data_IF_964508203876
#
_entry.id   IF_964508203876
#
_cell.length_a   1.000
_cell.length_b   1.000
_cell.length_c   1.000
_cell.angle_alpha   90.00
_cell.angle_beta   90.00
_cell.angle_gamma   90.00
#
_symmetry.space_group_name_H-M   'P 1'
#
loop_
_entity.id
_entity.type
_entity.pdbx_description
1 polymer ?
#
# COMPACT_ATOMS: atom_id res chain seq x y z
N UNK A 1 -9.59 12.40 -13.76
CA UNK A 1 -10.03 11.92 -13.14
C UNK A 1 -9.06 10.63 -12.67
N UNK A 2 -8.22 10.71 -11.36
CA UNK A 2 -7.44 9.74 -10.93
C UNK A 2 -8.33 8.82 -10.26
N UNK A 3 -8.17 7.44 -11.10
CA UNK A 3 -8.68 6.30 -10.62
C UNK A 3 -8.13 5.91 -9.83
N UNK A 4 -8.73 6.14 -8.39
CA UNK A 4 -8.59 5.29 -6.98
C UNK A 4 -8.59 4.03 -7.06
N UNK A 5 -7.89 3.17 -7.83
CA UNK A 5 -7.88 1.51 -8.02
C UNK A 5 -6.89 1.25 -6.58
N UNK A 6 -7.72 0.82 -5.79
CA UNK A 6 -6.68 -0.06 -4.13
C UNK A 6 -5.37 -0.77 -4.72
N UNK A 7 -6.16 -1.38 -5.66
CA UNK A 7 -4.91 -2.45 -5.73
C UNK A 7 -3.43 -1.72 -6.96
N UNK A 8 -3.96 -0.93 -6.82
CA UNK A 8 -2.57 0.28 -8.46
C UNK A 8 -2.18 0.77 -6.52
N UNK A 9 -2.81 1.24 -5.89
CA UNK A 9 -2.08 1.92 -4.32
C UNK A 9 -1.51 0.59 -3.47
N UNK A 10 -1.95 -0.52 -3.51
CA UNK A 10 -1.29 -1.72 -2.83
C UNK A 10 -0.02 -1.75 -3.39
N UNK A 11 -0.26 -2.05 -4.77
CA UNK A 11 1.19 -2.49 -5.95
C UNK A 11 2.22 -1.36 -5.37
N UNK A 12 1.88 -0.40 -5.45
CA UNK A 12 2.85 1.12 -5.28
C UNK A 12 3.52 1.11 -3.92
N UNK A 13 2.58 0.55 -2.84
CA UNK A 13 2.84 0.36 -1.52
C UNK A 13 3.99 -0.79 -1.02
N UNK A 14 3.52 -1.74 -1.91
CA UNK A 14 4.28 -3.15 -2.03
C UNK A 14 5.81 -2.46 -2.85
N UNK A 15 5.85 -2.00 -4.13
CA UNK A 15 7.00 -1.79 -4.58
C UNK A 15 7.66 -0.83 -3.94
N UNK A 16 7.40 0.04 -2.87
CA UNK A 16 8.41 0.96 -2.25
C UNK A 16 8.68 0.24 -1.11
N UNK A 17 8.18 -0.50 -0.42
CA UNK A 17 8.63 -1.70 0.81
C UNK A 17 9.63 -2.52 0.72
N UNK A 18 9.55 -2.84 -0.78
CA UNK A 18 10.09 -3.82 -1.43
C UNK A 18 12.03 -3.15 -1.40
N UNK A 19 11.93 -2.15 -2.15
CA UNK A 19 13.01 -0.59 -2.27
C UNK A 19 13.52 -0.72 -0.77
N UNK A 20 12.69 -0.13 0.31
CA UNK A 20 13.16 0.04 1.53
C UNK A 20 13.72 -0.82 2.04
N UNK A 21 13.25 -2.13 2.36
CA UNK A 21 13.67 -3.59 2.70
C UNK A 21 14.96 -4.35 2.24
N UNK A 22 15.63 -3.92 0.46
CA UNK A 22 16.44 -4.01 0.55
C UNK A 22 17.49 -3.10 0.79
N UNK A 23 17.46 -1.84 0.72
CA UNK A 23 18.11 -0.70 2.00
C UNK A 23 18.64 -0.94 2.89
N UNK A 24 17.24 -1.43 3.84
CA UNK A 24 17.57 -1.76 5.26
C UNK A 24 18.69 -2.67 5.04
N UNK A 25 18.58 -4.14 4.18
CA UNK A 25 18.73 -5.31 4.34
C UNK A 25 20.85 -4.73 4.07
N UNK A 26 20.78 -3.72 2.92
CA UNK A 26 22.82 -3.31 2.63
C UNK A 26 22.99 -2.18 3.59
N UNK A 27 22.51 -2.11 4.30
CA UNK A 27 22.91 -0.68 5.68
C UNK A 27 23.51 -1.25 6.69
N UNK A 28 24.63 -0.71 6.94
CA UNK A 28 25.68 -0.87 8.42
C UNK A 28 25.06 -1.47 9.55
N UNK A 29 24.92 -1.70 10.56
CA UNK A 29 24.78 -2.10 11.65
C UNK A 29 24.09 -0.96 12.68
N UNK A 30 25.45 -0.12 11.94
CA UNK A 30 25.89 1.03 13.18
C UNK A 30 25.47 2.81 12.22
N UNK A 31 25.05 2.84 11.02
CA UNK A 31 24.25 3.20 10.66
C UNK A 31 23.10 3.90 11.45
N UNK A 32 23.57 5.43 11.65
CA UNK A 32 22.19 5.98 12.51
C UNK A 32 21.09 6.39 11.87
N UNK A 33 21.12 5.86 10.30
CA UNK A 33 19.99 6.37 9.79
C UNK A 33 19.02 5.16 9.30
N UNK A 34 19.67 4.00 9.86
CA UNK A 34 18.77 3.02 9.94
C UNK A 34 17.41 2.68 10.34
N UNK A 35 17.72 3.17 11.82
CA UNK A 35 16.54 3.34 12.52
C UNK A 35 15.42 3.55 11.98
N UNK A 36 15.74 5.35 11.00
CA UNK A 36 14.58 5.64 10.77
C UNK A 36 13.93 5.48 9.42
N UNK A 37 14.97 4.31 8.59
CA UNK A 37 14.31 3.73 7.54
C UNK A 37 13.50 2.23 7.97
N UNK A 38 14.00 1.57 9.33
CA UNK A 38 13.36 1.25 9.98
C UNK A 38 11.71 1.29 10.15
N UNK A 39 11.88 2.27 11.13
CA UNK A 39 10.08 3.29 11.13
C UNK A 39 9.63 3.39 10.02
N UNK A 40 10.39 3.92 8.60
CA UNK A 40 9.33 4.21 7.50
C UNK A 40 8.64 3.16 7.00
N UNK A 41 9.29 1.58 7.32
CA UNK A 41 9.37 0.65 6.66
C UNK A 41 8.03 -0.08 7.58
N UNK A 42 7.96 0.26 8.70
CA UNK A 42 6.84 -0.04 10.18
C UNK A 42 5.95 0.63 9.54
N UNK A 43 5.88 2.10 9.36
CA UNK A 43 4.62 2.97 8.69
C UNK A 43 4.11 2.57 7.59
N UNK A 44 4.63 1.69 6.22
CA UNK A 44 4.37 1.70 5.07
C UNK A 44 3.74 0.18 5.41
N UNK A 45 4.38 -0.50 6.08
CA UNK A 45 3.82 -2.08 6.70
C UNK A 45 2.42 -1.88 6.99
N UNK A 46 1.99 -1.09 7.93
CA UNK A 46 0.76 -0.52 9.20
C UNK A 46 -0.36 0.16 7.86
N UNK A 47 0.10 0.97 6.39
CA UNK A 47 -0.33 1.24 5.77
C UNK A 47 -1.20 0.12 4.79
N UNK A 48 -0.28 -1.08 4.58
CA UNK A 48 -0.79 -2.03 3.94
C UNK A 48 -1.88 -2.19 4.77
N UNK A 49 -1.70 -2.92 5.69
CA UNK A 49 -2.77 -3.92 7.07
C UNK A 49 -3.81 -3.02 6.90
N UNK A 50 -4.19 -1.39 6.89
CA UNK A 50 -5.02 -0.79 6.72
C UNK A 50 -5.97 -1.30 5.33
N UNK A 51 -5.41 -1.01 4.34
CA UNK A 51 -5.54 -1.54 3.07
C UNK A 51 -6.35 -3.00 2.87
N UNK A 52 -5.55 -3.71 3.90
CA UNK A 52 -6.01 -5.14 3.48
C UNK A 52 -7.82 -5.28 4.78
N UNK A 53 -7.01 -4.55 5.58
CA UNK A 53 -8.53 -4.49 6.66
C UNK A 53 -9.41 -4.04 5.89
N UNK A 54 -9.74 -2.82 5.10
CA UNK A 54 -10.45 -2.13 4.50
C UNK A 54 -11.03 -2.73 3.54
N UNK A 55 -10.12 -3.66 2.60
CA UNK A 55 -10.91 -4.23 1.85
C UNK A 55 -11.92 -5.99 1.80
N UNK A 56 -10.88 -5.99 3.53
CA UNK A 56 -11.55 -7.23 3.82
C UNK A 56 -13.01 -7.03 4.87
N UNK A 57 -13.44 -5.68 4.97
CA UNK A 57 -14.06 -5.28 5.52
C UNK A 57 -15.17 -4.62 4.85
N UNK A 58 -14.96 -4.27 3.89
CA UNK A 58 -15.76 -3.62 2.57
C UNK A 58 -16.22 -4.35 1.74
N UNK A 59 -15.49 -5.46 1.15
CA UNK A 59 -15.37 -6.47 0.44
C UNK A 59 -14.84 -5.78 -1.22
N UNK A 60 -14.61 -6.48 -2.13
CA UNK A 60 -13.59 -6.07 -3.61
C UNK A 60 -15.23 -4.77 -4.18
N UNK A 61 -15.80 -3.82 -3.02
CA UNK A 61 -16.91 -3.34 -3.16
C UNK A 61 -16.28 -1.53 -3.40
N UNK A 62 -15.76 -1.31 -3.90
CA UNK A 62 -14.76 -0.25 -4.00
C UNK A 62 -15.17 0.31 -5.68
N UNK A 63 -16.01 -0.20 -6.31
CA UNK A 63 -17.16 0.68 -7.38
C UNK A 63 -18.34 0.99 -7.18
N UNK A 64 -18.00 2.35 -6.52
CA UNK A 64 -19.43 2.95 -6.92
C UNK A 64 -19.60 3.48 -8.02
N UNK A 65 -20.89 3.23 -8.58
CA UNK A 65 -21.58 3.04 -9.47
C UNK A 65 -22.25 4.23 -10.51
N UNK A 66 -22.06 5.12 -9.53
CA UNK A 66 -22.51 6.33 -9.89
C UNK A 66 -21.84 7.24 -11.34
N UNK A 67 -21.70 6.86 -11.80
CA UNK A 67 -21.16 7.84 -13.40
C UNK A 67 -20.39 6.17 -14.16
N UNK A 68 -21.57 5.26 -14.61
CA UNK A 68 -21.21 4.89 -15.73
C UNK A 68 -21.62 3.53 -16.60
N UNK A 69 -23.13 3.50 -15.63
CA UNK A 69 -24.02 2.87 -16.38
C UNK A 69 -24.42 1.50 -15.21
N UNK A 70 -25.73 1.85 -14.75
CA UNK A 70 -27.28 0.77 -13.98
C UNK A 70 -27.30 -0.16 -15.49
N UNK A 71 -26.95 -1.44 -15.10
CA UNK A 71 -27.90 -2.32 -15.47
C UNK A 71 -28.43 -2.54 -17.42
N UNK A 72 -27.60 -3.75 -17.27
CA UNK A 72 -28.42 -4.33 -18.17
C UNK A 72 -28.24 -5.91 -18.51
N UNK A 73 -28.76 -6.88 -18.17
CA UNK A 73 -29.24 -8.38 -18.53
C UNK A 73 -28.17 -9.06 -17.74
#
# INVERSE_FOLDING_TARGET
MTIYDPKFWRWQVEERLAVLKQEFKLMRSDDPSRGDLQKRIGMLENELKQIDKEDEEHGTQWYDEETGAAADM
#
